data_IF_482006642050
#
_entry.id   IF_482006642050
#
_cell.length_a   1.000
_cell.length_b   1.000
_cell.length_c   1.000
_cell.angle_alpha   90.00
_cell.angle_beta   90.00
_cell.angle_gamma   90.00
#
_symmetry.space_group_name_H-M   'P 1'
#
loop_
_entity.id
_entity.type
_entity.pdbx_description
1 polymer ?
#
# COMPACT_ATOMS: atom_id res chain seq x y z
N UNK A 1 1.97 -14.47 -2.15
CA UNK A 1 2.80 -13.59 -1.39
C UNK A 1 2.31 -13.63 -0.18
N UNK A 2 3.41 -14.19 0.85
CA UNK A 2 2.84 -14.04 2.53
C UNK A 2 3.04 -12.84 2.86
N UNK A 3 2.61 -12.05 3.86
CA UNK A 3 2.03 -11.01 4.90
C UNK A 3 3.86 -10.88 5.25
N UNK A 4 4.55 -11.86 5.61
CA UNK A 4 6.14 -11.67 6.08
C UNK A 4 6.75 -11.02 5.01
N UNK A 5 6.42 -11.42 4.04
CA UNK A 5 7.32 -11.54 2.58
C UNK A 5 7.04 -10.29 2.12
N UNK A 6 6.14 -9.49 1.84
CA UNK A 6 5.18 -8.11 1.72
C UNK A 6 6.51 -7.28 2.30
N UNK A 7 6.23 -7.57 3.89
CA UNK A 7 6.68 -6.45 5.22
C UNK A 7 8.20 -6.80 4.96
N UNK A 8 9.22 -7.65 4.61
CA UNK A 8 10.46 -7.53 4.24
C UNK A 8 10.69 -7.22 2.55
N UNK A 9 9.72 -7.36 1.53
CA UNK A 9 10.24 -6.26 0.75
C UNK A 9 9.71 -4.73 0.40
N UNK A 10 8.96 -4.49 1.26
CA UNK A 10 8.45 -3.07 1.73
C UNK A 10 10.39 -2.10 2.55
N UNK A 11 10.79 -3.05 3.36
CA UNK A 11 12.05 -2.65 4.24
C UNK A 11 12.77 -2.88 3.61
N UNK A 12 13.05 -3.64 2.64
CA UNK A 12 14.44 -3.98 1.85
C UNK A 12 14.27 -2.64 0.55
N UNK A 13 13.55 -2.10 0.20
CA UNK A 13 12.87 -0.77 -0.82
C UNK A 13 12.76 0.78 -0.03
N UNK A 14 12.72 0.48 1.59
CA UNK A 14 12.68 1.51 2.31
C UNK A 14 11.07 2.41 1.74
N UNK A 15 10.32 1.74 2.08
CA UNK A 15 8.98 2.36 1.18
C UNK A 15 8.79 3.05 3.03
N UNK A 16 8.26 4.51 2.34
CA UNK A 16 7.62 5.10 4.14
C UNK A 16 6.54 5.18 3.75
N UNK A 17 5.61 5.18 2.61
CA UNK A 17 4.39 5.66 2.66
C UNK A 17 3.61 4.37 1.51
N UNK A 18 2.87 4.09 1.74
CA UNK A 18 1.67 2.68 1.21
C UNK A 18 0.72 3.75 0.52
N UNK A 19 0.31 4.04 -1.07
CA UNK A 19 -0.79 4.23 -1.70
C UNK A 19 -1.57 3.39 -2.02
N UNK A 20 -2.91 3.40 -1.26
CA UNK A 20 -4.16 2.34 -1.68
C UNK A 20 -5.21 2.88 -2.60
N UNK A 21 -5.16 2.48 -3.80
CA UNK A 21 -5.64 2.84 -4.65
C UNK A 21 -6.69 1.75 -5.33
N UNK A 22 -8.24 2.24 -4.73
CA UNK A 22 -9.08 1.87 -5.78
C UNK A 22 -10.32 2.06 -6.26
N UNK A 23 -11.03 1.70 -7.03
CA UNK A 23 -12.00 2.30 -7.77
C UNK A 23 -13.48 2.05 -6.92
N UNK A 24 -14.27 2.98 -6.24
CA UNK A 24 -15.52 2.96 -6.41
C UNK A 24 -16.35 2.52 -7.09
N UNK A 25 -17.82 2.07 -6.56
CA UNK A 25 -18.84 2.62 -7.43
C UNK A 25 -19.60 3.62 -7.28
N UNK A 26 -19.50 4.01 -8.46
CA UNK A 26 -19.78 4.14 -9.67
C UNK A 26 -18.48 3.78 -11.10
N UNK A 27 -17.32 3.99 -10.56
CA UNK A 27 -16.05 3.93 -11.22
C UNK A 27 -14.98 4.93 -10.69
N UNK A 28 -15.10 5.37 -9.79
CA UNK A 28 -14.39 6.81 -9.51
C UNK A 28 -13.09 6.23 -9.13
N UNK A 29 -11.87 6.32 -9.48
CA UNK A 29 -10.25 5.86 -8.62
C UNK A 29 -10.08 6.87 -7.64
N UNK A 30 -10.62 6.00 -6.87
CA UNK A 30 -9.89 6.88 -5.26
C UNK A 30 -8.50 6.52 -5.03
N UNK A 31 -7.72 7.21 -4.11
CA UNK A 31 -6.82 6.80 -3.26
C UNK A 31 -6.87 7.54 -2.07
N UNK A 32 -5.54 6.57 -0.90
CA UNK A 32 -5.58 7.10 0.06
C UNK A 32 -4.15 6.27 1.04
N UNK A 33 -3.19 7.43 1.43
CA UNK A 33 -2.09 7.48 1.40
C UNK A 33 -1.72 6.73 3.51
N UNK A 34 -1.17 5.87 3.49
CA UNK A 34 -0.89 5.02 5.21
C UNK A 34 0.99 5.09 5.12
N UNK A 35 1.12 5.72 6.37
CA UNK A 35 2.69 5.33 6.71
C UNK A 35 2.79 3.80 6.83
N UNK A 36 3.91 3.38 6.05
CA UNK A 36 4.45 2.30 6.10
C UNK A 36 5.15 1.73 7.25
N UNK A 37 5.07 2.71 8.27
CA UNK A 37 5.47 2.29 9.39
C UNK A 37 4.69 2.15 10.76
N UNK A 38 3.25 2.21 9.85
CA UNK A 38 1.86 1.26 10.76
C UNK A 38 1.74 0.33 11.76
#
# INVERSE_FOLDING_TARGET
MDKNELIKFARENKVEIVDLKFCDLPGLWQHFSIPASG
#
